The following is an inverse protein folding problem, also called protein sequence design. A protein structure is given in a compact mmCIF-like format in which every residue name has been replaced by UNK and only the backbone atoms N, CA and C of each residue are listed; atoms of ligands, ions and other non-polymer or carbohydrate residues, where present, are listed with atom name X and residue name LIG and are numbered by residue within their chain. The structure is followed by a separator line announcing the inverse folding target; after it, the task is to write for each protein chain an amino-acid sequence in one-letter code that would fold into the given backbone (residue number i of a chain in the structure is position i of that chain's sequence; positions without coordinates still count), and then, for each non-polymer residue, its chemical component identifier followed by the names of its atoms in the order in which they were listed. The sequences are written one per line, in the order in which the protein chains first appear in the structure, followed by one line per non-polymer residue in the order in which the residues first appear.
data_IF_163955070208
#
_entry.id   IF_163955070208
#
_cell.length_a   1.000
_cell.length_b   1.000
_cell.length_c   1.000
_cell.angle_alpha   90.00
_cell.angle_beta   90.00
_cell.angle_gamma   90.00
#
_symmetry.space_group_name_H-M   'P 1'
#
loop_
_entity.id
_entity.type
_entity.pdbx_description
1 polymer ?
#
# COMPACT_ATOMS: atom_id res chain seq x y z
N UNK A 1 11.22 -18.75 0.14
CA UNK A 1 10.64 -17.97 1.02
C UNK A 1 11.12 -16.70 1.08
N UNK A 2 9.93 -15.75 0.85
CA UNK A 2 9.93 -14.61 1.16
C UNK A 2 10.03 -13.71 2.82
N UNK A 3 10.84 -12.86 2.72
CA UNK A 3 11.00 -11.82 4.03
C UNK A 3 10.36 -10.62 3.73
N UNK A 4 9.26 -10.07 4.00
CA UNK A 4 8.49 -9.02 4.08
C UNK A 4 8.15 -8.29 5.43
N UNK A 5 9.06 -7.28 5.30
CA UNK A 5 8.33 -5.85 6.35
C UNK A 5 7.22 -5.38 6.22
N UNK A 6 6.40 -5.29 6.79
CA UNK A 6 5.13 -4.64 6.93
C UNK A 6 5.27 -3.35 8.08
N UNK A 7 4.87 -2.07 7.58
CA UNK A 7 4.66 -1.13 8.52
C UNK A 7 3.07 -1.32 8.84
N UNK A 8 2.77 -1.39 9.85
CA UNK A 8 1.52 -0.87 10.70
C UNK A 8 1.61 0.26 11.35
N UNK A 9 0.45 1.13 11.25
CA UNK A 9 -0.02 2.29 11.81
C UNK A 9 -1.33 1.76 12.76
N UNK A 10 -2.22 2.99 12.92
CA UNK A 10 -2.99 2.48 13.96
C UNK A 10 -4.13 2.64 13.45
N UNK A 11 -4.37 3.05 12.40
CA UNK A 11 -5.87 2.95 11.47
C UNK A 11 -5.99 1.28 10.95
N UNK A 12 -4.63 0.70 11.09
CA UNK A 12 -4.51 -0.90 10.37
C UNK A 12 -5.29 -1.84 11.74
N UNK A 13 -6.89 -1.99 11.33
CA UNK A 13 -7.80 -3.03 12.55
C UNK A 13 -7.00 -4.53 12.20
N UNK A 14 -6.88 -5.02 11.00
CA UNK A 14 -6.10 -6.63 10.78
C UNK A 14 -5.62 -6.40 9.87
N UNK A 15 -4.36 -7.55 9.72
CA UNK A 15 -3.91 -8.29 8.52
C UNK A 15 -3.73 -9.74 8.21
N UNK A 16 -4.25 -10.15 7.11
CA UNK A 16 -4.02 -11.30 6.46
C UNK A 16 -2.70 -11.89 5.62
N UNK A 17 -2.29 -12.76 5.70
CA UNK A 17 -0.95 -13.37 4.98
C UNK A 17 -1.32 -14.14 4.74
N UNK A 18 -1.20 -15.01 3.46
CA UNK A 18 -2.19 -15.95 2.30
C UNK A 18 -0.45 -16.34 1.95
N UNK A 19 -0.47 -17.95 1.96
CA UNK A 19 0.71 -18.57 1.31
C UNK A 19 0.17 -19.82 0.07
N UNK A 20 0.08 -19.81 -1.17
CA UNK A 20 -0.36 -20.77 -1.60
C UNK A 20 1.26 -21.62 -2.19
N UNK A 21 1.23 -22.80 -2.42
CA UNK A 21 2.48 -23.64 -2.94
C UNK A 21 2.58 -24.85 -1.86
N UNK A 22 3.16 -26.62 -2.20
CA UNK A 22 2.96 -27.70 -1.67
C UNK A 22 4.00 -26.94 -0.07
N UNK A 23 2.75 -27.59 0.66
CA UNK A 23 3.62 -27.28 2.37
C UNK A 23 3.33 -25.78 3.03
N UNK A 24 3.11 -24.96 2.42
CA UNK A 24 3.26 -23.65 3.38
C UNK A 24 3.56 -23.24 4.69
N UNK A 25 4.54 -22.48 4.88
CA UNK A 25 4.85 -21.57 5.66
C UNK A 25 4.46 -19.62 5.96
N UNK A 26 4.12 -20.02 7.29
CA UNK A 26 3.66 -18.44 7.54
C UNK A 26 4.49 -18.51 9.18
N UNK A 27 6.05 -17.48 9.42
CA UNK A 27 6.01 -17.27 10.87
C UNK A 27 6.02 -15.10 11.04
N UNK A 28 5.42 -14.63 11.83
CA UNK A 28 5.31 -13.35 11.78
C UNK A 28 5.95 -13.24 13.36
N UNK A 29 7.13 -11.73 13.17
CA UNK A 29 7.50 -11.25 13.92
C UNK A 29 6.90 -9.75 14.29
N UNK A 30 6.60 -9.72 15.35
CA UNK A 30 5.91 -8.11 16.24
C UNK A 30 6.94 -7.34 15.69
N UNK A 31 6.20 -6.21 16.27
CA UNK A 31 7.34 -5.01 16.29
C UNK A 31 8.27 -4.56 17.33
N UNK A 32 8.20 -5.61 18.63
CA UNK A 32 9.29 -5.80 19.68
C UNK A 32 10.64 -7.56 19.03
N UNK A 33 10.46 -7.14 17.82
CA UNK A 33 11.32 -8.44 17.28
C UNK A 33 10.86 -10.05 17.58
N UNK A 34 10.07 -10.54 18.27
CA UNK A 34 9.64 -11.44 19.23
C UNK A 34 8.46 -12.33 18.16
N UNK A 35 8.50 -13.60 17.76
CA UNK A 35 7.36 -14.63 17.11
C UNK A 35 5.93 -14.15 17.74
N UNK A 36 5.82 -13.80 17.00
CA UNK A 36 3.83 -13.93 17.34
C UNK A 36 3.27 -14.62 16.70
N UNK A 37 2.91 -15.47 18.03
CA UNK A 37 1.57 -16.47 18.17
C UNK A 37 0.14 -16.30 18.58
N UNK A 38 0.03 -15.12 18.48
CA UNK A 38 -1.74 -14.97 18.71
C UNK A 38 -2.43 -14.97 17.39
N UNK A 39 -2.20 -15.90 16.13
CA UNK A 39 -2.71 -15.50 15.19
C UNK A 39 -4.04 -16.48 14.49
N UNK A 40 -5.26 -16.18 13.95
CA UNK A 40 -5.92 -17.12 14.05
C UNK A 40 -5.96 -17.60 12.44
N UNK A 41 -5.97 -18.68 12.89
CA UNK A 41 -5.66 -19.71 11.52
C UNK A 41 -6.99 -19.74 10.81
N UNK A 42 -6.95 -19.22 9.67
CA UNK A 42 -8.74 -18.97 8.91
C UNK A 42 -8.43 -19.71 8.16
N UNK A 43 -7.36 -20.67 7.16
CA UNK A 43 -7.07 -21.86 6.32
C UNK A 43 -5.54 -22.64 6.44
N UNK A 44 -6.11 -23.48 6.71
CA UNK A 44 -4.56 -24.31 6.82
C UNK A 44 -5.00 -25.83 5.89
N UNK A 45 -4.61 -25.75 4.55
CA UNK A 45 -4.36 -27.19 3.26
C UNK A 45 -3.21 -27.62 2.97
N UNK A 46 -2.67 -28.29 2.42
CA UNK A 46 -1.86 -29.17 1.98
C UNK A 46 -1.08 -27.69 1.24
N UNK A 47 -1.43 -27.27 0.14
CA UNK A 47 -1.01 -26.57 -0.16
C UNK A 47 -1.30 -24.86 -0.51
N UNK A 48 -2.50 -24.26 0.99
CA UNK A 48 -2.74 -23.43 1.13
C UNK A 48 -2.60 -22.91 2.34
N UNK A 49 -2.32 -22.18 2.89
CA UNK A 49 -2.44 -21.36 4.59
C UNK A 49 -2.66 -19.87 4.55
N UNK A 50 -3.63 -19.48 5.54
CA UNK A 50 -4.02 -18.50 5.49
C UNK A 50 -4.10 -18.17 7.26
N UNK A 51 -3.46 -17.09 7.64
CA UNK A 51 -3.79 -16.58 8.67
C UNK A 51 -3.79 -15.08 9.01
N UNK A 52 -4.52 -14.74 9.74
CA UNK A 52 -4.75 -13.27 10.29
C UNK A 52 -4.48 -12.89 11.35
N UNK A 53 -4.16 -11.73 11.40
CA UNK A 53 -3.60 -10.64 13.00
C UNK A 53 -5.12 -10.10 12.89
N UNK A 54 -5.25 -10.19 13.92
CA UNK A 54 -6.73 -9.03 14.64
C UNK A 54 -5.68 -7.90 15.57
N UNK A 55 -6.20 -6.69 15.52
CA UNK A 55 -6.27 -5.34 16.45
C UNK A 55 -4.16 -5.65 16.70
N UNK A 56 -3.24 -5.34 15.29
CA UNK A 56 -1.98 -4.92 15.50
C UNK A 56 -1.50 -4.16 16.21
N UNK A 57 -0.32 -4.06 17.10
CA UNK A 57 -0.27 -3.15 17.63
C UNK A 57 1.14 -2.05 16.41
N UNK A 58 0.67 -1.06 16.82
CA UNK A 58 1.61 -0.15 15.47
C UNK A 58 3.16 -0.52 15.45
N UNK A 59 3.87 -0.32 14.48
CA UNK A 59 5.17 -0.60 14.16
C UNK A 59 5.88 -1.41 13.09
N UNK A 60 7.16 -2.00 13.06
CA UNK A 60 7.35 -2.85 11.99
C UNK A 60 7.04 -4.23 12.38
N UNK A 61 6.55 -4.80 11.74
CA UNK A 61 6.19 -5.75 11.48
C UNK A 61 7.05 -6.92 10.24
N UNK A 62 7.15 -7.87 10.81
CA UNK A 62 7.96 -8.94 9.50
C UNK A 62 7.38 -10.35 9.15
N UNK A 63 7.22 -10.33 8.17
CA UNK A 63 6.24 -12.16 7.72
C UNK A 63 7.46 -12.71 6.99
N UNK A 64 7.80 -13.87 7.69
CA UNK A 64 8.69 -14.86 6.31
C UNK A 64 7.55 -15.83 6.13
N UNK A 65 6.97 -15.86 4.95
CA UNK A 65 6.75 -16.98 4.19
C UNK A 65 6.91 -17.29 3.17
N UNK A 66 6.64 -18.79 3.06
CA UNK A 66 6.76 -19.64 1.82
C UNK A 66 6.31 -20.96 1.85
N UNK A 67 7.12 -21.77 0.92
CA UNK A 67 6.34 -23.64 0.85
C UNK A 67 7.73 -24.44 0.24
N UNK A 68 7.59 -25.59 -0.18
CA UNK A 68 7.98 -26.19 -0.76
C UNK A 68 7.87 -26.77 -2.12
N UNK A 69 7.69 -25.53 -2.87
CA UNK A 69 7.38 -25.30 -4.41
C UNK A 69 7.20 -24.03 -4.51
N UNK A 70 7.06 -23.83 -5.84
CA UNK A 70 6.68 -22.14 -6.35
C UNK A 70 5.17 -22.22 -5.58
N UNK A 71 5.66 -20.71 -5.05
CA UNK A 71 4.60 -20.23 -4.24
C UNK A 71 4.47 -18.70 -4.56
N UNK A 72 3.17 -17.99 -4.26
CA UNK A 72 2.93 -17.39 -4.10
C UNK A 72 2.42 -16.58 -2.38
N UNK A 73 2.41 -15.36 -2.02
CA UNK A 73 2.82 -14.85 -0.49
C UNK A 73 1.32 -13.67 -1.15
N UNK A 74 0.33 -13.55 -0.32
CA UNK A 74 -0.40 -12.29 -0.73
C UNK A 74 -0.84 -11.68 0.85
N UNK A 75 -0.50 -10.33 0.86
CA UNK A 75 -1.18 -9.86 2.56
C UNK A 75 -2.56 -8.83 1.84
N UNK A 76 -3.00 -8.87 2.53
CA UNK A 76 -3.90 -7.93 2.61
C UNK A 76 -4.28 -7.22 4.18
N UNK A 77 -5.31 -6.00 3.70
CA UNK A 77 -5.51 -5.44 5.33
C UNK A 77 -6.71 -4.91 5.39
N UNK A 78 -7.37 -4.99 6.75
CA UNK A 78 -8.68 -3.74 6.95
C UNK A 78 -7.93 -2.74 7.75
N UNK A 79 -8.60 -1.47 7.30
CA UNK A 79 -7.69 0.01 7.64
C UNK A 79 -9.33 0.83 7.81
N UNK A 80 -9.11 1.78 8.86
CA UNK A 80 -10.05 2.64 8.94
C UNK A 80 -9.98 3.81 7.81
N UNK A 81 -9.04 3.99 7.64
CA UNK A 81 -8.55 4.74 6.34
C UNK A 81 -8.00 4.41 5.06
N UNK A 82 -9.52 4.75 3.78
CA UNK A 82 -8.99 4.67 2.45
C UNK A 82 -8.38 5.41 2.03
N UNK A 83 -7.54 5.37 0.79
CA UNK A 83 -6.40 6.42 0.27
C UNK A 83 -7.13 6.33 -1.23
N UNK A 84 -8.16 7.23 -1.30
CA UNK A 84 -8.84 7.27 -2.65
C UNK A 84 -7.45 8.43 -3.81
N UNK A 85 -7.54 7.97 -4.81
CA UNK A 85 -6.54 8.63 -5.53
C UNK A 85 -6.99 9.27 -7.06
N UNK A 86 -6.52 10.18 -7.87
CA UNK A 86 -6.68 10.34 -8.66
C UNK A 86 -5.67 11.30 -9.74
N UNK A 87 -5.85 11.60 -11.28
CA UNK A 87 -5.00 12.08 -11.80
C UNK A 87 -5.61 13.02 -12.71
N UNK A 88 -4.83 13.96 -12.87
CA UNK A 88 -5.31 15.81 -13.57
C UNK A 88 -4.33 16.36 -14.13
N UNK A 89 -4.43 17.42 -15.29
CA UNK A 89 -3.38 17.87 -15.84
C UNK A 89 -2.94 18.70 -15.39
N UNK A 90 -3.67 19.08 -14.06
CA UNK A 90 -2.99 20.24 -13.03
C UNK A 90 -3.29 19.94 -11.61
N UNK A 91 -3.04 21.27 -10.83
CA UNK A 91 -3.73 20.87 -9.28
C UNK A 91 -5.14 21.05 -9.64
N UNK A 92 -6.13 19.96 -8.60
CA UNK A 92 -7.08 19.89 -8.77
C UNK A 92 -8.40 20.54 -7.84
N UNK A 93 -9.17 21.67 -8.67
CA UNK A 93 -10.11 22.47 -7.48
C UNK A 93 -10.78 21.45 -7.12
N UNK A 94 -11.47 20.47 -7.14
CA UNK A 94 -12.50 19.09 -6.97
C UNK A 94 -12.26 17.98 -7.19
N UNK A 95 -12.73 17.48 -6.50
CA UNK A 95 -12.63 15.57 -6.37
C UNK A 95 -13.42 14.91 -8.22
N UNK A 96 -14.08 16.05 -8.76
CA UNK A 96 -15.13 15.53 -9.86
C UNK A 96 -14.08 15.43 -10.89
N UNK A 97 -12.59 17.00 -10.92
CA UNK A 97 -11.82 16.78 -12.04
C UNK A 97 -10.51 16.02 -11.73
N UNK A 98 -10.51 14.71 -11.07
CA UNK A 98 -9.77 13.97 -11.17
C UNK A 98 -10.62 12.61 -11.68
N UNK A 99 -9.66 11.76 -12.93
CA UNK A 99 -9.45 10.95 -13.31
C UNK A 99 -9.00 9.42 -12.65
N UNK A 100 -9.92 8.30 -12.75
CA UNK A 100 -8.86 7.15 -12.34
C UNK A 100 -7.34 6.86 -13.15
N UNK A 101 -7.46 6.70 -14.41
CA UNK A 101 -6.56 7.07 -15.39
C UNK A 101 -5.69 8.29 -15.84
N UNK A 102 -4.40 8.11 -15.90
CA UNK A 102 -3.63 9.54 -16.53
C UNK A 102 -4.07 9.77 -17.48
N UNK A 103 -4.41 11.52 -17.69
CA UNK A 103 -4.37 12.15 -18.84
C UNK A 103 -3.21 11.69 -19.97
N UNK A 104 -3.05 11.45 -20.91
CA UNK A 104 -1.97 10.64 -21.95
C UNK A 104 -1.34 11.83 -22.89
N UNK A 105 -0.24 12.06 -22.94
CA UNK A 105 0.49 13.50 -23.77
C UNK A 105 0.40 14.37 -23.45
N UNK A 106 0.24 14.64 -21.73
CA UNK A 106 0.20 15.64 -21.08
C UNK A 106 0.78 15.52 -19.56
N UNK A 107 1.74 16.01 -18.90
CA UNK A 107 2.06 15.93 -17.72
C UNK A 107 1.36 15.64 -16.47
N UNK A 108 1.17 15.08 -15.55
CA UNK A 108 -0.12 14.58 -14.83
C UNK A 108 0.63 15.30 -13.31
N UNK A 109 -0.74 15.51 -12.66
CA UNK A 109 -0.80 15.44 -10.82
C UNK A 109 -1.57 14.10 -10.31
N UNK A 110 -0.74 13.37 -9.74
CA UNK A 110 -1.35 12.45 -8.58
C UNK A 110 -1.99 13.30 -7.77
N UNK A 111 -3.24 12.94 -7.48
CA UNK A 111 -3.57 13.60 -5.75
C UNK A 111 -4.22 12.16 -5.07
N UNK A 112 -3.93 12.41 -4.07
CA UNK A 112 -4.18 11.42 -2.67
C UNK A 112 -5.25 12.36 -1.65
N UNK A 113 -6.20 11.41 -1.48
CA UNK A 113 -7.64 12.17 -0.28
C UNK A 113 -7.84 10.54 0.41
N UNK A 114 -7.67 10.59 2.08
CA UNK A 114 -7.72 9.99 2.97
C UNK A 114 -9.39 10.26 3.04
N UNK A 115 -9.91 8.76 3.23
CA UNK A 115 -11.26 8.75 3.91
C UNK A 115 -11.46 9.56 4.70
N UNK A 116 -10.51 9.35 6.09
CA UNK A 116 -10.69 9.85 7.09
C UNK A 116 -9.41 10.66 7.51
N UNK A 117 -9.28 12.12 6.74
CA UNK A 117 -8.31 12.98 7.13
C UNK A 117 -7.92 12.98 8.46
N UNK A 118 -8.71 13.10 9.44
CA UNK A 118 -8.08 13.17 10.74
C UNK A 118 -7.37 12.25 11.82
N UNK A 119 -7.54 11.00 10.66
CA UNK A 119 -6.30 10.07 11.04
C UNK A 119 -5.00 9.74 10.90
N UNK A 120 -4.85 10.77 10.03
CA UNK A 120 -3.65 10.60 8.95
C UNK A 120 -3.18 11.68 9.22
N UNK A 121 -2.10 11.71 9.73
CA UNK A 121 -0.61 12.96 10.07
C UNK A 121 0.00 13.91 9.18
N UNK A 122 0.62 12.69 8.02
CA UNK A 122 1.18 13.18 6.68
C UNK A 122 1.61 11.98 5.86
N UNK A 123 1.38 12.39 4.22
CA UNK A 123 1.53 11.57 2.85
C UNK A 123 3.09 11.78 2.83
N UNK A 124 3.97 11.46 3.47
CA UNK A 124 5.54 11.72 3.00
C UNK A 124 5.48 12.01 1.04
N UNK A 125 5.25 10.57 0.62
CA UNK A 125 5.68 10.06 -0.72
C UNK A 125 4.61 9.76 -1.19
N UNK A 126 4.56 9.46 -2.86
CA UNK A 126 4.25 7.87 -3.59
C UNK A 126 5.35 7.27 -4.29
N UNK A 127 5.35 6.13 -4.06
CA UNK A 127 6.01 5.26 -4.93
C UNK A 127 5.29 4.88 -5.88
N UNK A 128 5.55 5.01 -7.62
CA UNK A 128 4.89 4.24 -8.55
C UNK A 128 5.33 3.58 -9.42
N UNK A 129 5.72 1.87 -9.48
CA UNK A 129 6.27 1.18 -9.78
C UNK A 129 6.10 0.40 -11.04
N UNK A 130 6.68 -0.27 -11.93
CA UNK A 130 6.20 -1.13 -13.07
C UNK A 130 5.34 -2.23 -12.20
N UNK A 131 3.84 -2.86 -12.71
CA UNK A 131 3.45 -3.90 -12.29
C UNK A 131 4.08 -5.07 -12.24
N UNK A 132 4.54 -5.40 -13.52
CA UNK A 132 5.27 -6.58 -14.61
C UNK A 132 6.99 -6.16 -14.53
N UNK A 133 7.20 -6.79 -13.64
CA UNK A 133 8.59 -6.47 -13.47
C UNK A 133 9.54 -7.64 -13.88
N UNK A 134 8.80 -8.94 -14.58
CA UNK A 134 9.40 -10.52 -14.63
C UNK A 134 9.42 -10.77 -16.12
N UNK A 135 8.42 -9.53 -17.09
CA UNK A 135 8.19 -9.92 -18.19
C UNK A 135 9.75 -9.54 -19.33
N UNK A 136 9.97 -10.41 -19.71
CA UNK A 136 10.91 -10.33 -20.69
C UNK A 136 10.50 -9.15 -22.47
N UNK A 137 11.84 -8.01 -21.52
CA UNK A 137 11.60 -7.41 -22.96
C UNK A 137 10.37 -5.69 -22.18
N UNK A 138 10.18 -6.04 -20.98
CA UNK A 138 9.64 -4.72 -20.36
C UNK A 138 10.27 -3.85 -19.05
N UNK A 139 9.94 -2.40 -19.76
CA UNK A 139 11.01 -1.47 -18.93
C UNK A 139 10.78 -1.69 -17.73
N UNK A 140 11.22 -1.61 -16.77
CA UNK A 140 10.98 -1.33 -15.81
C UNK A 140 11.55 0.14 -15.05
N UNK A 141 10.49 0.82 -14.46
CA UNK A 141 10.43 2.29 -13.89
C UNK A 141 10.21 2.34 -12.24
N UNK A 142 10.94 3.29 -11.26
CA UNK A 142 9.98 3.20 -10.35
C UNK A 142 9.91 5.08 -9.69
N UNK A 143 9.48 5.32 -10.03
CA UNK A 143 9.16 7.11 -9.69
C UNK A 143 9.06 7.04 -7.90
N UNK A 144 9.63 8.33 -7.61
CA UNK A 144 9.34 8.43 -6.02
C UNK A 144 8.94 10.02 -5.90
N UNK A 145 8.10 10.25 -5.95
CA UNK A 145 7.47 11.58 -5.91
C UNK A 145 6.76 12.20 -4.51
N UNK A 146 7.31 12.90 -4.31
CA UNK A 146 7.42 13.90 -2.67
C UNK A 146 5.40 14.47 -3.06
N UNK A 147 5.01 14.24 -2.01
CA UNK A 147 3.68 14.22 -1.64
C UNK A 147 3.31 16.02 -0.67
N UNK A 148 2.69 16.73 -1.12
CA UNK A 148 2.31 18.30 -0.71
C UNK A 148 0.95 18.37 -0.39
N UNK A 149 0.48 18.88 0.75
CA UNK A 149 -0.63 19.11 1.60
C UNK A 149 -1.23 20.21 0.30
N UNK A 150 -2.59 19.58 0.11
CA UNK A 150 -3.41 21.14 -0.76
C UNK A 150 -4.76 20.90 -0.50
N UNK A 151 -5.76 21.90 -0.82
CA UNK A 151 -6.87 22.07 -0.59
C UNK A 151 -7.59 22.62 -1.39
N UNK A 152 -8.71 21.16 -1.51
CA UNK A 152 -9.69 21.91 -2.77
C UNK A 152 -10.81 22.68 -2.24
N UNK A 153 -11.41 23.28 -3.59
CA UNK A 153 -12.24 24.76 -3.41
C UNK A 153 -13.42 24.64 -2.07
N UNK A 154 -13.94 23.07 -1.65
CA UNK A 154 -14.92 23.18 -0.62
C UNK A 154 -13.95 22.56 0.62
N UNK A 155 -12.96 22.62 0.50
CA UNK A 155 -11.83 22.89 1.44
C UNK A 155 -11.37 21.06 2.02
N UNK A 156 -11.55 20.22 1.52
CA UNK A 156 -11.52 19.07 1.58
C UNK A 156 -9.89 18.72 1.37
N UNK A 157 -9.15 18.49 2.40
CA UNK A 157 -7.82 18.56 2.62
C UNK A 157 -7.31 17.16 1.33
N UNK A 158 -5.96 17.29 0.75
CA UNK A 158 -5.79 16.13 0.21
C UNK A 158 -3.91 16.60 -0.31
N UNK A 159 -3.63 15.44 -0.87
CA UNK A 159 -2.42 15.55 -0.80
C UNK A 159 -1.70 15.38 -2.51
N UNK A 160 -0.72 16.10 -2.88
CA UNK A 160 -0.89 16.29 -4.30
C UNK A 160 0.84 16.25 -4.98
N UNK A 161 1.17 15.41 -5.74
CA UNK A 161 2.81 15.14 -6.53
C UNK A 161 2.85 16.82 -7.19
N UNK A 162 4.23 16.78 -7.49
CA UNK A 162 4.42 17.70 -8.66
C UNK A 162 3.96 17.06 -9.74
N UNK A 163 3.96 18.05 -11.11
CA UNK A 163 3.50 17.53 -12.50
C UNK A 163 4.48 16.56 -12.66
N UNK A 164 4.15 15.12 -13.47
CA UNK A 164 5.52 14.27 -13.72
C UNK A 164 4.63 13.30 -14.89
N UNK A 165 5.79 13.53 -16.10
CA UNK A 165 4.89 12.32 -17.25
C UNK A 165 5.20 10.92 -16.70
N UNK A 166 3.38 11.04 -16.45
CA UNK A 166 3.19 9.25 -16.40
C UNK A 166 3.50 8.24 -17.44
N UNK A 167 3.93 7.05 -16.10
CA UNK A 167 4.02 5.80 -17.56
C UNK A 167 2.92 5.38 -18.36
N UNK A 168 3.25 4.74 -19.61
CA UNK A 168 2.76 4.48 -20.41
C UNK A 168 2.51 2.45 -20.30
N UNK A 169 2.25 2.12 -19.27
CA UNK A 169 2.43 1.03 -19.39
C UNK A 169 1.52 1.08 -17.69
N UNK A 170 0.98 -1.10 -17.44
CA UNK A 170 0.52 -0.71 -16.45
C UNK A 170 1.21 -0.45 -15.14
N UNK A 171 0.86 0.61 -13.83
CA UNK A 171 1.71 0.49 -12.72
C UNK A 171 1.22 0.30 -11.40
N UNK A 172 1.48 -0.12 -10.57
CA UNK A 172 1.42 0.23 -8.93
C UNK A 172 1.47 1.30 -8.43
N UNK A 173 0.36 1.80 -7.84
CA UNK A 173 0.56 2.86 -6.77
C UNK A 173 1.09 2.45 -5.05
N UNK A 174 1.84 2.82 -4.34
CA UNK A 174 1.97 3.07 -2.90
C UNK A 174 2.27 4.34 -2.33
N UNK A 175 1.40 4.69 -1.11
CA UNK A 175 1.64 5.85 -0.53
C UNK A 175 2.16 5.64 1.15
N UNK A 176 3.40 6.40 1.41
CA UNK A 176 4.30 5.82 2.69
C UNK A 176 3.82 7.85 3.18
N UNK A 177 3.66 7.05 4.42
CA UNK A 177 3.57 8.60 5.31
C UNK A 177 3.61 8.24 6.73
N UNK A 178 2.60 8.83 7.65
CA UNK A 178 2.49 8.11 8.99
C UNK A 178 0.72 8.63 9.08
N UNK A 179 0.17 7.77 9.95
CA UNK A 179 -0.93 8.45 10.79
C UNK A 179 -0.69 9.51 12.06
N UNK A 180 -1.86 9.85 12.16
CA UNK A 180 -1.92 11.21 13.59
C UNK A 180 -1.63 10.85 14.44
N UNK A 181 -1.03 9.53 15.07
CA UNK A 181 -0.23 9.30 16.47
C UNK A 181 1.30 9.43 15.90
N UNK A 182 1.64 9.30 14.59
CA UNK A 182 3.03 9.13 13.68
C UNK A 182 3.86 8.30 13.56
N UNK A 183 2.68 6.97 13.88
CA UNK A 183 2.96 5.22 13.33
C UNK A 183 3.48 5.63 11.41
N UNK A 184 4.42 4.55 11.33
CA UNK A 184 4.54 5.09 9.88
C UNK A 184 3.82 3.77 9.14
N UNK A 185 3.13 4.50 8.02
CA UNK A 185 2.27 4.32 7.04
C UNK A 185 3.01 3.68 5.66
N UNK A 186 2.52 2.64 5.01
CA UNK A 186 2.82 2.19 3.84
C UNK A 186 1.26 1.11 3.56
N UNK A 187 0.92 1.94 2.39
CA UNK A 187 -0.85 0.87 1.68
C UNK A 187 -0.34 1.23 -0.19
N UNK A 188 -0.22 -0.06 -0.63
CA UNK A 188 -0.69 -0.39 -1.92
C UNK A 188 -2.06 0.23 -1.96
N UNK A 189 -2.11 1.69 -3.15
CA UNK A 189 -3.61 1.46 -3.17
C UNK A 189 -3.88 1.35 -5.27
N UNK A 190 -5.05 1.05 -5.56
CA UNK A 190 -5.37 0.74 -6.67
C UNK A 190 -6.89 1.24 -6.92
#
# INVERSE_FOLDING_TARGET
THDIDLNVDGTLKEFSVSVSGHRPSIEIIDPHQVPYNNTKSVLDLENIKVVNVAGPSPGKWNIKAGSNSSNSVRLSGNSDVKFNFGFSPSKPNSIDALSRQPVLNVDNVLTVHPSQPNLVGNLSHVTIDSHDTNQLGATNFKFNLKLHPHQLTDSTPVFVTPTFKTPRQKFKISVVGSDSSGNPLDRLIS
#
